data_IF_003189956897
#
_entry.id   IF_003189956897
#
_cell.length_a   1.000
_cell.length_b   1.000
_cell.length_c   1.000
_cell.angle_alpha   90.00
_cell.angle_beta   90.00
_cell.angle_gamma   90.00
#
_symmetry.space_group_name_H-M   'P 1'
#
loop_
_entity.id
_entity.type
_entity.pdbx_description
1 polymer ?
#
# COMPACT_ATOMS: atom_id res chain seq x y z
N UNK A 1 80.49 34.31 10.61
CA UNK A 1 80.10 33.70 9.53
C UNK A 1 78.89 33.45 9.74
N UNK A 2 77.42 33.51 8.66
CA UNK A 2 75.89 33.86 9.41
C UNK A 2 75.16 33.25 9.78
N UNK A 3 74.31 33.29 10.53
CA UNK A 3 73.15 32.59 10.96
C UNK A 3 72.18 33.05 10.10
N UNK A 4 71.79 32.39 8.91
CA UNK A 4 70.64 32.43 8.02
C UNK A 4 69.15 31.92 8.80
N UNK A 5 68.94 32.96 9.53
CA UNK A 5 67.44 32.74 9.80
C UNK A 5 66.34 32.62 8.89
N UNK A 6 65.49 31.46 8.43
CA UNK A 6 64.69 31.28 7.51
C UNK A 6 63.25 31.50 8.40
N UNK A 7 62.51 32.24 7.69
CA UNK A 7 61.23 32.55 8.55
C UNK A 7 60.08 31.52 8.73
N UNK A 8 59.52 31.58 9.55
CA UNK A 8 58.34 30.53 9.73
C UNK A 8 57.33 30.83 9.42
N UNK A 9 56.58 30.49 7.79
CA UNK A 9 55.65 30.89 7.62
C UNK A 9 54.81 30.37 8.35
N UNK A 10 53.62 31.43 8.93
CA UNK A 10 52.46 31.15 10.05
C UNK A 10 51.37 30.41 8.96
N UNK A 11 51.34 29.87 9.17
CA UNK A 11 49.69 29.13 8.58
C UNK A 11 48.88 29.57 9.37
N UNK A 12 48.12 30.82 8.75
CA UNK A 12 46.97 30.92 9.59
C UNK A 12 45.99 29.79 9.27
N UNK A 13 45.00 29.71 10.44
CA UNK A 13 43.93 28.59 10.23
C UNK A 13 42.29 29.63 9.37
N UNK A 14 41.63 28.65 8.66
CA UNK A 14 40.87 29.40 8.02
C UNK A 14 39.92 29.99 9.05
N UNK A 15 38.95 31.36 8.79
CA UNK A 15 38.23 32.08 9.71
C UNK A 15 36.76 31.17 9.65
N UNK A 16 36.80 30.05 10.77
CA UNK A 16 35.23 30.02 11.42
C UNK A 16 34.37 30.57 10.52
N UNK A 17 33.43 30.18 9.87
CA UNK A 17 32.15 30.89 9.16
C UNK A 17 30.87 30.70 9.80
N UNK A 18 29.95 31.28 10.35
CA UNK A 18 29.05 31.45 11.56
C UNK A 18 28.69 29.98 10.63
N UNK A 19 27.79 28.92 11.39
CA UNK A 19 27.09 28.11 11.02
C UNK A 19 25.36 28.55 10.75
N UNK A 20 25.02 29.30 9.79
CA UNK A 20 24.01 29.39 9.21
C UNK A 20 22.79 27.85 9.95
N UNK A 21 22.07 28.07 11.31
CA UNK A 21 20.93 27.30 11.21
C UNK A 21 19.82 27.10 9.91
N UNK A 22 19.61 25.71 9.61
CA UNK A 22 19.25 25.36 8.19
C UNK A 22 17.85 25.55 9.13
N UNK A 23 17.05 26.19 8.68
CA UNK A 23 15.52 26.44 9.05
C UNK A 23 15.01 25.07 8.33
N UNK A 24 15.10 24.14 9.29
CA UNK A 24 13.96 22.76 8.74
C UNK A 24 12.63 23.47 8.26
N UNK A 25 12.01 23.80 7.87
CA UNK A 25 10.61 24.53 6.89
C UNK A 25 10.32 22.78 6.69
N UNK A 26 9.79 22.28 7.28
CA UNK A 26 8.69 21.18 6.97
C UNK A 26 8.28 20.62 8.18
N UNK A 27 7.15 20.68 8.20
CA UNK A 27 6.17 20.20 9.18
C UNK A 27 5.80 18.86 9.36
N UNK A 28 6.30 18.11 10.10
CA UNK A 28 6.76 16.80 10.34
C UNK A 28 5.23 16.40 10.67
N UNK A 29 4.36 16.06 9.57
CA UNK A 29 2.85 16.03 9.23
C UNK A 29 3.04 14.24 9.62
N UNK A 30 3.06 13.89 10.84
CA UNK A 30 2.75 12.70 11.05
C UNK A 30 1.03 12.29 11.36
N UNK A 31 0.35 13.49 10.15
CA UNK A 31 -1.02 13.50 10.57
C UNK A 31 -1.50 12.50 10.17
N UNK A 32 -2.43 11.57 10.82
CA UNK A 32 -3.41 10.58 10.35
C UNK A 32 -4.26 11.61 9.55
N UNK A 33 -3.98 11.45 8.05
CA UNK A 33 -4.71 12.14 7.47
C UNK A 33 -5.78 11.15 6.62
N UNK A 34 -6.93 11.33 7.16
CA UNK A 34 -7.72 10.04 6.85
C UNK A 34 -7.79 9.96 5.04
N UNK A 35 -8.08 8.54 4.85
CA UNK A 35 -7.84 7.80 3.16
C UNK A 35 -9.25 8.82 2.38
N UNK A 36 -8.56 9.93 1.59
CA UNK A 36 -9.57 10.09 0.31
C UNK A 36 -9.22 10.03 -0.72
N UNK A 37 -9.61 8.92 -1.43
CA UNK A 37 -9.64 8.57 -3.16
C UNK A 37 -9.72 9.69 -3.70
N UNK A 38 -8.67 9.78 -5.20
CA UNK A 38 -8.07 10.60 -5.82
C UNK A 38 -10.17 10.75 -6.57
N UNK A 39 -9.96 12.12 -7.08
CA UNK A 39 -11.44 12.78 -7.53
C UNK A 39 -11.37 12.07 -8.76
N UNK A 40 -12.05 11.14 -8.74
CA UNK A 40 -12.82 10.18 -9.88
C UNK A 40 -13.15 11.12 -11.32
N UNK A 41 -12.08 11.69 -12.00
CA UNK A 41 -11.86 12.44 -13.11
C UNK A 41 -12.78 11.78 -14.37
N UNK A 42 -14.02 12.68 -14.06
CA UNK A 42 -15.58 12.41 -15.10
C UNK A 42 -15.07 12.34 -16.67
N UNK A 43 -14.71 11.18 -16.97
CA UNK A 43 -14.63 10.75 -18.27
C UNK A 43 -15.48 12.17 -18.98
N UNK A 44 -14.98 12.93 -19.92
CA UNK A 44 -15.61 13.93 -20.26
C UNK A 44 -16.22 13.15 -21.68
N UNK A 45 -17.27 12.84 -22.05
CA UNK A 45 -18.04 12.67 -22.59
C UNK A 45 -19.65 13.69 -22.86
N UNK A 46 -19.85 14.15 -23.52
CA UNK A 46 -20.98 15.00 -23.69
C UNK A 46 -22.08 14.14 -23.01
N UNK A 47 -23.01 15.20 -22.46
CA UNK A 47 -24.35 15.61 -22.33
C UNK A 47 -25.05 14.23 -22.35
N UNK A 48 -25.80 13.65 -21.56
CA UNK A 48 -27.53 13.34 -21.91
C UNK A 48 -28.20 13.36 -20.34
N UNK A 49 -28.99 14.24 -19.74
CA UNK A 49 -30.07 14.19 -18.65
C UNK A 49 -30.50 13.16 -18.62
N UNK A 50 -30.68 12.78 -17.46
CA UNK A 50 -32.15 11.89 -16.74
C UNK A 50 -31.52 10.22 -17.13
N UNK A 51 -30.82 9.50 -15.90
CA UNK A 51 -30.80 8.27 -15.68
C UNK A 51 -30.87 8.02 -14.15
N UNK A 52 -31.01 7.63 -13.47
CA UNK A 52 -31.09 7.40 -12.03
C UNK A 52 -30.13 5.82 -12.36
N UNK A 53 -28.81 6.38 -12.45
CA UNK A 53 -27.60 5.15 -12.84
C UNK A 53 -27.58 4.22 -11.65
N UNK A 54 -27.48 2.68 -11.72
CA UNK A 54 -27.30 1.83 -10.71
C UNK A 54 -26.35 1.41 -11.40
N UNK A 55 -24.84 1.66 -10.02
CA UNK A 55 -23.53 1.05 -10.84
C UNK A 55 -23.37 0.33 -11.53
N UNK A 56 -21.91 0.27 -12.16
CA UNK A 56 -21.29 -0.47 -13.05
C UNK A 56 -20.36 -1.78 -12.16
N UNK A 57 -21.17 -3.03 -11.92
CA UNK A 57 -20.60 -4.13 -11.72
C UNK A 57 -19.91 -4.72 -12.88
N UNK A 58 -18.51 -4.88 -12.41
CA UNK A 58 -17.58 -5.86 -13.23
C UNK A 58 -17.87 -7.27 -12.99
N UNK A 59 -17.40 -8.19 -14.05
CA UNK A 59 -17.42 -9.33 -13.71
C UNK A 59 -16.48 -9.62 -12.26
N UNK A 60 -16.23 -10.75 -11.81
CA UNK A 60 -15.58 -11.03 -10.87
C UNK A 60 -14.04 -11.23 -11.14
N UNK A 61 -13.87 -11.85 -12.97
CA UNK A 61 -12.65 -11.42 -13.61
C UNK A 61 -12.39 -10.02 -13.91
N UNK A 62 -13.10 -9.21 -14.20
CA UNK A 62 -12.76 -7.98 -13.98
C UNK A 62 -11.46 -7.34 -13.62
N UNK A 63 -10.80 -6.44 -14.36
CA UNK A 63 -9.72 -5.45 -13.39
C UNK A 63 -10.11 -4.96 -12.13
N UNK A 64 -8.88 -4.75 -11.66
CA UNK A 64 -9.11 -3.81 -10.56
C UNK A 64 -8.53 -2.34 -10.49
N UNK A 65 -9.35 -1.35 -10.40
CA UNK A 65 -9.07 -0.18 -10.31
C UNK A 65 -8.09 0.30 -9.83
N UNK A 66 -7.05 1.69 -10.07
CA UNK A 66 -6.29 2.21 -9.95
C UNK A 66 -6.01 1.97 -8.09
N UNK A 67 -7.55 3.20 -8.38
CA UNK A 67 -7.96 3.34 -6.68
C UNK A 67 -7.66 2.42 -6.02
N UNK A 68 -8.29 1.15 -6.04
CA UNK A 68 -8.80 0.24 -5.54
C UNK A 68 -7.19 -0.62 -4.96
N UNK A 69 -6.32 -0.68 -5.93
CA UNK A 69 -4.51 -0.85 -5.74
C UNK A 69 -4.00 0.13 -4.80
N UNK A 70 -3.90 1.52 -4.94
CA UNK A 70 -3.13 2.07 -4.39
C UNK A 70 -4.00 2.04 -2.72
N UNK A 71 -5.46 1.88 -2.64
CA UNK A 71 -5.69 1.74 -0.92
C UNK A 71 -5.28 -0.13 -0.38
N UNK A 72 -5.38 -1.01 -1.33
CA UNK A 72 -4.90 -2.19 -1.04
C UNK A 72 -3.28 -1.85 -0.35
N UNK A 73 -2.50 -1.40 -1.20
CA UNK A 73 -1.22 -1.16 -0.78
C UNK A 73 -0.71 0.07 0.58
N UNK A 74 -1.76 0.83 0.77
CA UNK A 74 -1.77 1.49 1.63
C UNK A 74 -2.13 0.98 3.03
N UNK A 75 -3.57 -0.01 2.85
CA UNK A 75 -3.82 -0.72 3.73
C UNK A 75 -2.55 -1.63 4.62
N UNK A 76 -1.91 -2.72 3.55
CA UNK A 76 -0.24 -3.31 4.48
C UNK A 76 0.52 -2.53 4.85
N UNK A 77 0.51 -1.24 4.54
CA UNK A 77 1.90 -0.15 5.18
C UNK A 77 0.65 0.42 6.21
N UNK A 78 -0.51 0.17 7.09
CA UNK A 78 -0.77 1.14 7.49
C UNK A 78 -0.62 0.69 9.05
N UNK A 79 -0.05 1.58 10.09
CA UNK A 79 0.06 1.41 11.09
C UNK A 79 -1.13 1.84 12.17
N UNK A 80 -1.80 2.51 11.87
CA UNK A 80 -2.41 3.15 12.80
C UNK A 80 -4.17 2.43 12.26
N UNK A 81 -4.63 2.25 13.53
CA UNK A 81 -5.92 1.05 13.31
C UNK A 81 -7.05 1.87 12.75
N UNK A 82 -7.59 2.79 13.82
CA UNK A 82 -8.24 3.45 12.89
C UNK A 82 -8.42 4.10 11.59
N UNK A 83 -7.31 4.49 10.76
CA UNK A 83 -7.52 4.65 9.70
C UNK A 83 -7.05 3.22 8.71
N UNK A 84 -6.45 2.31 9.12
CA UNK A 84 -6.18 1.13 8.58
C UNK A 84 -8.01 0.59 8.60
N UNK A 85 -8.86 0.73 9.83
CA UNK A 85 -10.29 0.47 9.27
C UNK A 85 -11.18 1.25 8.40
N UNK A 86 -10.95 2.57 8.27
CA UNK A 86 -11.39 3.53 6.97
C UNK A 86 -10.70 2.83 5.64
N UNK A 87 -9.41 2.36 5.42
CA UNK A 87 -9.33 1.93 4.46
C UNK A 87 -9.83 0.58 3.99
N UNK A 88 -10.02 -0.27 5.08
CA UNK A 88 -11.17 -1.76 4.57
C UNK A 88 -11.99 -0.96 4.63
N UNK A 89 -13.13 -0.47 5.32
CA UNK A 89 -14.09 -0.10 4.76
C UNK A 89 -14.46 0.68 3.74
N UNK A 90 -13.77 1.26 3.03
CA UNK A 90 -13.49 1.85 1.36
C UNK A 90 -13.29 1.10 0.66
N UNK A 91 -12.34 0.45 0.81
CA UNK A 91 -12.29 -1.21 -0.16
C UNK A 91 -13.57 -2.28 -0.07
N UNK A 92 -14.31 -2.19 1.07
CA UNK A 92 -15.19 -3.32 0.98
C UNK A 92 -16.03 -2.67 0.38
N UNK A 93 -16.52 -1.16 0.19
CA UNK A 93 -17.65 -0.39 -0.30
C UNK A 93 -17.44 -0.32 -2.15
N UNK A 94 -15.82 -0.34 -2.14
CA UNK A 94 -15.45 -0.17 -3.68
C UNK A 94 -15.43 -1.53 -4.28
N UNK A 95 -16.08 -2.76 -3.95
CA UNK A 95 -16.37 -4.29 -4.29
C UNK A 95 -17.62 -4.41 -4.30
N UNK A 96 -18.76 -4.03 -3.21
CA UNK A 96 -20.17 -3.69 -3.64
C UNK A 96 -20.85 -3.02 -4.06
N UNK A 97 -20.09 -1.85 -4.61
CA UNK A 97 -20.33 -0.83 -5.55
C UNK A 97 -19.82 -1.47 -7.22
N UNK A 98 -18.69 -1.62 -7.37
CA UNK A 98 -17.90 -1.87 -8.79
C UNK A 98 -17.79 -3.67 -8.83
N UNK A 99 -18.47 -4.50 -7.94
CA UNK A 99 -17.80 -6.12 -8.73
C UNK A 99 -19.25 -6.70 -7.86
N UNK A 100 -19.18 -8.00 -8.28
CA UNK A 100 -20.47 -8.96 -7.87
C UNK A 100 -20.01 -9.81 -6.63
N UNK A 101 -18.62 -10.05 -6.81
CA UNK A 101 -18.67 -11.03 -4.93
C UNK A 101 -17.06 -9.81 -4.32
N UNK A 102 -17.49 -9.60 -3.03
CA UNK A 102 -16.91 -9.24 -1.83
C UNK A 102 -15.35 -10.36 -1.55
N UNK A 103 -14.43 -10.27 -1.43
CA UNK A 103 -13.44 -11.07 -0.78
C UNK A 103 -13.67 -10.76 0.62
N UNK A 104 -13.35 -12.20 1.26
CA UNK A 104 -13.34 -12.09 2.62
C UNK A 104 -12.04 -11.51 3.16
N UNK A 105 -10.90 -11.65 2.37
CA UNK A 105 -9.93 -10.91 2.39
C UNK A 105 -8.35 -11.13 1.74
N UNK A 106 -7.36 -10.89 1.96
CA UNK A 106 -6.02 -10.49 1.04
C UNK A 106 -5.20 -11.74 1.56
N UNK A 107 -4.84 -12.57 0.91
CA UNK A 107 -3.29 -12.94 1.00
C UNK A 107 -2.01 -12.32 0.41
N UNK A 108 -0.95 -12.01 0.83
CA UNK A 108 0.02 -10.85 0.40
C UNK A 108 1.40 -11.49 1.01
N UNK A 109 2.16 -10.84 -0.01
CA UNK A 109 3.70 -11.48 0.48
C UNK A 109 4.74 -10.57 1.98
N UNK A 110 4.74 -10.85 2.61
CA UNK A 110 5.32 -9.81 3.77
C UNK A 110 6.30 -9.96 3.54
N UNK A 111 7.06 -8.42 3.80
CA UNK A 111 7.98 -7.57 3.60
C UNK A 111 8.58 -6.59 4.63
N UNK A 112 8.28 -7.38 5.83
CA UNK A 112 9.08 -6.90 7.02
C UNK A 112 9.89 -7.62 7.26
N UNK A 113 10.06 -8.81 6.78
CA UNK A 113 12.15 -9.98 7.15
C UNK A 113 11.52 -10.49 8.06
N UNK A 114 12.61 -11.14 8.42
CA UNK A 114 12.41 -12.37 9.18
C UNK A 114 12.33 -12.05 10.53
N UNK A 115 10.72 -12.84 10.96
CA UNK A 115 10.48 -14.33 10.53
C UNK A 115 9.74 -14.38 9.38
N UNK A 116 8.70 -13.22 9.02
CA UNK A 116 7.77 -13.32 8.63
C UNK A 116 8.13 -13.33 7.07
N UNK A 117 6.95 -14.05 6.04
CA UNK A 117 6.73 -14.62 4.73
C UNK A 117 5.73 -14.07 3.86
N UNK A 118 4.51 -14.41 4.72
CA UNK A 118 3.29 -13.72 4.17
C UNK A 118 2.25 -13.03 5.43
N UNK A 119 1.25 -12.57 4.54
CA UNK A 119 0.30 -12.21 6.11
C UNK A 119 -1.07 -12.39 5.15
N UNK A 120 -2.07 -12.12 6.20
CA UNK A 120 -3.40 -11.84 5.59
C UNK A 120 -3.69 -10.56 5.89
N UNK A 121 -4.67 -10.22 5.20
CA UNK A 121 -5.39 -8.71 5.23
C UNK A 121 -6.74 -8.94 5.21
N UNK A 122 -7.58 -8.90 6.75
CA UNK A 122 -8.96 -9.05 6.73
C UNK A 122 -9.51 -8.08 6.11
N UNK A 123 -10.85 -7.96 5.66
CA UNK A 123 -11.31 -7.13 5.40
C UNK A 123 -12.75 -6.66 6.71
N UNK A 124 -12.64 -7.31 7.33
CA UNK A 124 -13.89 -7.94 8.16
C UNK A 124 -13.83 -6.93 9.80
N UNK A 125 -11.83 -7.73 10.15
CA UNK A 125 -11.31 -7.12 10.97
C UNK A 125 -10.41 -6.14 11.13
N UNK A 126 -10.12 -5.97 9.93
CA UNK A 126 -9.02 -4.84 9.60
C UNK A 126 -7.85 -5.07 10.09
N UNK A 127 -7.46 -6.43 9.64
CA UNK A 127 -6.45 -7.23 11.07
C UNK A 127 -5.52 -7.04 9.70
N UNK A 128 -3.90 -7.43 10.31
CA UNK A 128 -3.48 -7.63 9.71
C UNK A 128 -2.33 -8.71 10.10
N UNK A 129 -1.95 -9.79 9.58
CA UNK A 129 -2.01 -10.95 10.65
C UNK A 129 -0.61 -11.58 9.67
N UNK A 130 0.75 -11.33 10.30
CA UNK A 130 2.15 -12.10 9.61
C UNK A 130 2.20 -13.39 9.82
N UNK A 131 2.74 -14.38 9.15
CA UNK A 131 2.77 -15.30 9.49
C UNK A 131 4.59 -15.79 8.98
N UNK A 132 5.10 -16.86 10.23
CA UNK A 132 6.44 -17.49 9.33
C UNK A 132 5.94 -18.60 8.59
N UNK A 133 7.36 -19.29 7.78
CA UNK A 133 6.93 -20.51 7.04
C UNK A 133 6.22 -21.58 7.50
N UNK A 134 6.20 -21.81 8.77
CA UNK A 134 6.32 -23.17 9.80
C UNK A 134 4.78 -22.73 10.26
N UNK A 135 4.10 -21.52 10.39
CA UNK A 135 2.85 -21.24 11.35
C UNK A 135 1.76 -21.48 10.13
N UNK A 136 0.82 -22.42 10.61
CA UNK A 136 -0.32 -22.76 9.71
C UNK A 136 -1.04 -21.32 9.67
N UNK A 137 -1.87 -21.25 8.10
CA UNK A 137 -2.25 -20.46 7.90
C UNK A 137 -3.77 -20.88 7.62
N UNK A 138 -5.06 -20.61 8.54
CA UNK A 138 -6.45 -20.52 8.53
C UNK A 138 -7.04 -20.77 7.19
N UNK A 139 -8.14 -22.11 6.94
CA UNK A 139 -9.04 -21.68 5.94
C UNK A 139 -9.86 -20.30 5.74
N UNK A 140 -10.39 -20.15 4.79
CA UNK A 140 -9.55 -19.97 3.16
C UNK A 140 -8.65 -19.36 3.00
N UNK A 141 -7.66 -19.17 4.01
CA UNK A 141 -6.50 -18.24 2.89
C UNK A 141 -5.43 -18.91 3.15
N UNK A 142 -5.35 -20.22 3.47
CA UNK A 142 -4.36 -21.10 3.18
C UNK A 142 -4.44 -20.98 1.69
N UNK A 143 -5.26 -21.84 0.64
CA UNK A 143 -5.69 -21.78 -0.91
C UNK A 143 -4.50 -20.81 -1.35
N UNK A 144 -5.02 -19.57 -0.96
CA UNK A 144 -3.97 -18.44 -1.90
C UNK A 144 -2.32 -18.31 -1.18
N UNK A 145 -1.96 -19.10 0.20
CA UNK A 145 -0.41 -19.15 0.45
C UNK A 145 0.78 -19.43 -0.44
N UNK A 146 0.26 -20.10 -1.35
CA UNK A 146 1.37 -20.37 -2.19
C UNK A 146 1.92 -19.09 -3.51
N UNK A 147 0.93 -18.68 -3.97
CA UNK A 147 0.92 -17.58 -4.84
C UNK A 147 1.19 -16.55 -4.14
N UNK A 148 1.09 -16.25 -3.05
CA UNK A 148 1.48 -14.95 -1.99
C UNK A 148 2.84 -14.75 -2.35
N UNK A 149 3.50 -16.17 -1.98
CA UNK A 149 4.76 -16.35 -1.40
C UNK A 149 5.85 -16.17 -2.54
N UNK A 150 4.94 -16.64 -3.68
CA UNK A 150 5.79 -16.09 -5.25
C UNK A 150 6.36 -14.59 -5.51
N UNK A 151 5.44 -13.72 -5.24
CA UNK A 151 5.42 -11.92 -5.14
C UNK A 151 5.24 -11.85 -6.61
N UNK A 152 4.65 -12.43 -7.55
CA UNK A 152 4.60 -12.44 -8.60
C UNK A 152 3.09 -11.19 -8.52
N UNK A 153 2.40 -11.34 -7.79
CA UNK A 153 0.80 -10.46 -7.30
C UNK A 153 1.22 -9.53 -6.34
N UNK A 154 0.15 -9.18 -6.82
CA UNK A 154 -0.49 -7.61 -6.06
C UNK A 154 -0.92 -8.35 -4.44
N UNK A 155 -1.78 -8.89 -4.84
CA UNK A 155 -2.59 -9.65 -3.39
C UNK A 155 -3.03 -10.50 -4.30
N UNK A 156 -3.42 -11.65 -3.39
CA UNK A 156 -3.95 -13.20 -3.58
C UNK A 156 -5.81 -12.42 -2.97
N UNK A 157 -6.39 -12.36 -3.55
CA UNK A 157 -8.39 -12.60 -2.97
C UNK A 157 -8.68 -13.83 -3.18
N UNK A 158 -9.47 -13.67 -1.59
CA UNK A 158 -10.16 -14.72 -1.47
C UNK A 158 -11.18 -14.83 -1.11
N UNK A 159 -12.03 -15.57 -1.54
CA UNK A 159 -14.11 -15.42 -1.45
C UNK A 159 -14.21 -16.45 -0.46
N UNK A 160 -15.31 -16.29 0.40
CA UNK A 160 -15.92 -17.66 0.89
C UNK A 160 -16.39 -18.50 0.51
N UNK A 161 -16.63 -19.01 -0.50
CA UNK A 161 -16.86 -19.97 -1.36
C UNK A 161 -15.19 -21.22 -1.73
N UNK A 162 -14.32 -20.61 -1.07
CA UNK A 162 -13.12 -21.13 -1.04
C UNK A 162 -12.76 -21.01 -3.09
N UNK A 163 -13.06 -19.44 -3.58
CA UNK A 163 -12.54 -19.11 -4.67
C UNK A 163 -11.30 -18.22 -4.56
N UNK A 164 -10.10 -18.55 -5.11
CA UNK A 164 -8.95 -17.47 -5.05
C UNK A 164 -8.74 -17.05 -6.78
N UNK A 165 -8.69 -15.81 -6.46
CA UNK A 165 -8.07 -15.18 -7.69
C UNK A 165 -6.58 -13.78 -7.37
N UNK A 166 -5.85 -14.32 -8.20
CA UNK A 166 -4.34 -13.79 -7.93
C UNK A 166 -4.75 -12.45 -8.80
N UNK A 167 -4.31 -11.10 -8.01
CA UNK A 167 -4.46 -10.24 -9.01
C UNK A 167 -2.89 -9.18 -9.05
N UNK A 168 -2.76 -9.68 -10.34
CA UNK A 168 -1.23 -8.51 -10.96
C UNK A 168 -0.96 -7.60 -10.23
N UNK A 169 -0.03 -6.69 -10.62
CA UNK A 169 0.02 -5.73 -10.00
C UNK A 169 -0.21 -4.55 -10.68
N UNK A 170 -0.86 -4.53 -12.25
CA UNK A 170 -1.64 -3.64 -13.66
C UNK A 170 -3.02 -3.71 -12.93
N UNK A 171 -3.65 -5.18 -12.01
CA UNK A 171 -4.90 -4.92 -11.40
C UNK A 171 -6.07 -6.25 -12.65
N UNK A 172 -4.76 -6.46 -13.34
CA UNK A 172 -5.79 -7.58 -13.88
C UNK A 172 -5.47 -8.73 -12.98
N UNK A 173 -6.50 -9.47 -13.38
CA UNK A 173 -7.28 -10.85 -12.39
C UNK A 173 -6.81 -12.30 -13.80
N UNK A 174 -5.62 -13.33 -12.59
CA UNK A 174 -5.56 -13.94 -12.88
C UNK A 174 -6.93 -15.32 -13.00
N UNK A 175 -7.41 -15.88 -13.92
CA UNK A 175 -8.43 -17.22 -14.02
C UNK A 175 -7.89 -18.20 -13.80
N UNK A 176 -8.68 -18.85 -13.09
CA UNK A 176 -8.59 -20.10 -12.89
C UNK A 176 -8.45 -21.66 -13.70
#
# INVERSE_FOLDING_TARGET
>A
MGHIERPRRVVQPPATAPVQPLKHAGPARTGHQPWQPAPKEQERTSQRRGATAPPLRHALYGDRSPELREALARLDAQVDEAARRQLADWIRKEYEVQHTAIPVGFVTKCYLGAPFVDHILDLAGSIVQHFAPGTPMPEPFSAGRMLARSGSYLCVEVYGDGLVLPVLPDGSVVRP
#
